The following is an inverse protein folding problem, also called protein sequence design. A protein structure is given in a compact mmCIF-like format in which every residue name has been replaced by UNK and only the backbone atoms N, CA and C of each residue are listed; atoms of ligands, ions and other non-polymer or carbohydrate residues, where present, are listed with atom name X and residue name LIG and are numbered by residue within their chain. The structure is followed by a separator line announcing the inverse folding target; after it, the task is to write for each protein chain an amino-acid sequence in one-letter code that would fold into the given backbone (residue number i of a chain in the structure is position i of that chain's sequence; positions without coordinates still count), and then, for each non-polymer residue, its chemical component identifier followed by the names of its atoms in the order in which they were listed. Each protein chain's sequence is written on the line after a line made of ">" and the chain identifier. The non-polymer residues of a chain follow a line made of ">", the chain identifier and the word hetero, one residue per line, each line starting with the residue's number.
data_IF_838597854486
#
_entry.id   IF_838597854486
#
_cell.length_a   1.000
_cell.length_b   1.000
_cell.length_c   1.000
_cell.angle_alpha   90.00
_cell.angle_beta   90.00
_cell.angle_gamma   90.00
#
_symmetry.space_group_name_H-M   'P 1'
#
loop_
_entity.id
_entity.type
_entity.pdbx_description
1 polymer ?
#
# COMPACT_ATOMS: atom_id res chain seq x y z
N UNK A 1 15.70 -7.53 -11.51
CA UNK A 1 14.56 -8.02 -12.09
C UNK A 1 14.32 -6.26 -13.05
N UNK A 2 14.05 -6.19 -14.12
CA UNK A 2 13.92 -4.70 -14.53
C UNK A 2 12.57 -4.97 -15.43
N UNK A 3 11.75 -3.91 -14.96
CA UNK A 3 10.25 -4.17 -15.64
C UNK A 3 9.90 -2.94 -16.50
N UNK A 4 9.34 -2.95 -17.60
CA UNK A 4 8.87 -1.80 -18.16
C UNK A 4 7.58 -1.73 -18.72
N UNK A 5 6.90 -0.94 -18.22
CA UNK A 5 5.25 -0.47 -18.68
C UNK A 5 5.05 1.23 -19.33
N UNK A 6 3.59 1.42 -19.12
CA UNK A 6 3.47 2.77 -19.89
C UNK A 6 3.80 3.37 -18.84
N UNK A 7 4.08 3.19 -17.30
CA UNK A 7 4.62 3.64 -16.55
C UNK A 7 5.91 4.58 -16.15
N UNK A 8 6.54 3.38 -17.29
CA UNK A 8 8.34 3.90 -17.05
C UNK A 8 8.84 2.47 -16.80
N UNK A 9 10.25 2.38 -16.40
CA UNK A 9 11.16 1.73 -16.35
C UNK A 9 11.19 1.25 -14.80
N UNK A 10 11.27 0.37 -14.37
CA UNK A 10 11.63 0.08 -12.95
C UNK A 10 12.12 -1.06 -12.48
N UNK A 11 13.13 -1.12 -12.11
CA UNK A 11 13.95 -2.04 -11.26
C UNK A 11 13.18 -2.95 -9.88
N UNK A 12 13.10 -3.79 -9.91
CA UNK A 12 12.58 -4.85 -8.85
C UNK A 12 13.58 -5.32 -8.23
N UNK A 13 13.48 -5.72 -6.79
CA UNK A 13 14.41 -6.87 -6.04
C UNK A 13 13.47 -7.39 -4.99
N UNK A 14 13.55 -8.84 -4.49
CA UNK A 14 12.77 -9.18 -4.12
C UNK A 14 13.02 -8.60 -2.21
N UNK A 15 11.96 -8.47 -1.59
CA UNK A 15 11.87 -7.85 0.08
C UNK A 15 10.91 -8.60 0.30
N UNK A 16 11.19 -7.98 2.06
CA UNK A 16 10.24 -8.68 2.85
C UNK A 16 9.83 -7.32 3.60
N UNK A 17 8.51 -7.48 3.77
CA UNK A 17 7.68 -6.62 5.22
C UNK A 17 8.29 -6.97 6.12
N UNK A 18 8.87 -7.34 7.13
CA UNK A 18 9.91 -7.46 7.55
C UNK A 18 11.22 -6.49 8.24
N UNK A 19 11.75 -5.74 7.25
CA UNK A 19 12.43 -4.92 7.38
C UNK A 19 12.27 -3.70 7.37
N UNK A 20 10.83 -3.56 7.39
CA UNK A 20 10.41 -1.94 7.05
C UNK A 20 9.45 -2.24 9.01
N UNK A 21 10.16 -0.95 9.30
CA UNK A 21 9.52 -0.72 11.13
C UNK A 21 7.69 -0.29 11.15
N UNK A 22 7.10 0.32 9.82
CA UNK A 22 5.70 0.70 9.41
C UNK A 22 5.31 0.43 7.71
N UNK A 23 4.31 -0.45 7.81
CA UNK A 23 3.52 0.11 6.28
C UNK A 23 2.31 1.07 5.99
N UNK A 24 2.44 1.06 5.24
CA UNK A 24 1.09 1.66 4.66
C UNK A 24 1.00 1.18 3.39
N UNK A 25 -0.25 0.18 3.75
CA UNK A 25 -0.97 -0.53 2.71
C UNK A 25 -2.26 -0.32 2.18
N UNK A 26 -2.00 -0.36 0.75
CA UNK A 26 -2.94 -0.13 -0.23
C UNK A 26 -4.16 -1.25 -0.11
N UNK A 27 -5.35 -0.89 1.00
CA UNK A 27 -5.61 -2.44 0.47
C UNK A 27 -6.18 -3.31 -0.70
N UNK A 28 -6.98 -2.67 -1.16
CA UNK A 28 -7.13 -2.72 -2.92
C UNK A 28 -6.29 -3.73 -3.66
N UNK A 29 -5.19 -3.35 -3.38
CA UNK A 29 -3.72 -4.11 -4.17
C UNK A 29 -3.69 -5.37 -3.64
N UNK A 30 -3.73 -5.53 -2.05
CA UNK A 30 -3.60 -6.97 -1.45
C UNK A 30 -4.55 -7.71 -1.19
N UNK A 31 -6.16 -7.06 -1.60
CA UNK A 31 -7.15 -7.91 -0.95
C UNK A 31 -8.50 -7.60 -1.73
N UNK A 32 -8.52 -8.27 -2.96
CA UNK A 32 -9.46 -8.05 -3.89
C UNK A 32 -11.06 -8.32 -3.57
N UNK A 33 -11.02 -8.73 -2.79
CA UNK A 33 -12.80 -8.88 -1.51
C UNK A 33 -12.45 -8.69 -0.72
N UNK A 34 -14.25 -8.42 -0.44
CA UNK A 34 -14.22 -8.40 1.36
C UNK A 34 -13.65 -9.36 2.04
N UNK A 35 -13.78 -10.68 1.70
CA UNK A 35 -13.44 -11.78 2.80
C UNK A 35 -11.78 -12.10 2.46
N UNK A 36 -11.04 -11.77 1.70
CA UNK A 36 -9.74 -11.69 1.65
C UNK A 36 -9.21 -10.42 2.76
N UNK A 37 -10.32 -8.89 2.73
CA UNK A 37 -9.54 -8.26 3.43
C UNK A 37 -9.99 -8.41 4.92
N UNK A 38 -11.08 -8.86 5.40
CA UNK A 38 -11.03 -9.36 6.26
C UNK A 38 -10.03 -10.44 6.97
N UNK A 39 -9.51 -11.46 6.25
CA UNK A 39 -8.28 -11.78 6.54
C UNK A 39 -7.22 -10.95 6.86
N UNK A 40 -6.82 -10.38 6.03
CA UNK A 40 -5.59 -9.71 6.01
C UNK A 40 -5.66 -8.71 7.58
N UNK A 41 -6.95 -8.12 7.77
CA UNK A 41 -7.17 -7.40 9.33
C UNK A 41 -6.69 -8.76 10.02
N UNK A 42 -7.12 -9.21 10.19
CA UNK A 42 -7.08 -10.66 11.12
C UNK A 42 -5.79 -11.06 11.44
N UNK A 43 -5.28 -11.66 10.51
CA UNK A 43 -3.55 -11.64 10.90
C UNK A 43 -2.95 -10.54 10.84
N UNK A 44 -2.79 -8.86 10.40
CA UNK A 44 -1.92 -8.17 10.74
C UNK A 44 -2.37 -8.03 12.50
N UNK A 45 -3.89 -7.79 12.97
CA UNK A 45 -3.95 -7.70 14.40
C UNK A 45 -3.25 -8.93 15.25
N UNK A 46 -3.29 -9.92 14.83
CA UNK A 46 -2.53 -11.08 15.15
C UNK A 46 -1.50 -11.29 15.20
N UNK A 47 -0.62 -10.65 14.64
CA UNK A 47 0.76 -10.69 14.35
C UNK A 47 1.05 -9.63 14.72
N UNK A 48 0.42 -8.46 14.87
CA UNK A 48 1.02 -7.24 16.07
C UNK A 48 1.95 -6.53 14.57
N UNK A 49 1.50 -6.56 13.56
CA UNK A 49 2.49 -5.80 12.56
C UNK A 49 1.78 -4.28 12.61
N UNK A 50 2.84 -3.44 12.69
CA UNK A 50 2.67 -2.03 12.82
C UNK A 50 2.27 -1.25 11.14
N UNK A 51 1.16 -1.66 10.95
CA UNK A 51 0.77 -0.90 9.76
C UNK A 51 -0.60 0.14 9.47
N UNK A 52 -0.09 0.94 8.82
CA UNK A 52 -1.61 1.61 8.37
C UNK A 52 -2.36 1.42 6.90
N UNK A 53 -3.49 1.27 7.30
CA UNK A 53 -4.38 0.46 5.82
C UNK A 53 -5.40 1.37 5.29
N UNK A 54 -4.82 1.84 4.11
CA UNK A 54 -5.61 2.61 3.12
C UNK A 54 -6.52 2.21 2.31
N UNK A 55 -7.49 2.77 2.39
CA UNK A 55 -9.00 2.58 1.58
C UNK A 55 -9.54 3.21 0.54
N UNK A 56 -9.48 2.58 -0.41
CA UNK A 56 -9.82 3.52 -1.74
C UNK A 56 -11.09 4.00 -1.44
N UNK A 57 -11.40 5.11 -2.03
CA UNK A 57 -12.98 5.54 -1.85
C UNK A 57 -12.71 6.89 -2.52
N UNK A 58 -12.16 7.22 -3.34
CA UNK A 58 -12.32 8.72 -4.18
C UNK A 58 -13.22 8.54 -5.24
N UNK A 59 -13.57 7.20 -5.10
CA UNK A 59 -15.29 7.62 -6.27
C UNK A 59 -16.18 7.30 -5.70
N UNK A 60 -17.03 8.38 -5.78
CA UNK A 60 -18.40 7.92 -5.01
C UNK A 60 -19.38 6.43 -4.84
N UNK A 61 -18.85 6.26 -6.34
CA UNK A 61 -19.70 4.85 -6.46
C UNK A 61 -19.06 3.88 -5.84
N UNK A 62 -17.86 3.94 -4.91
CA UNK A 62 -16.75 2.84 -4.51
C UNK A 62 -17.43 3.06 -2.52
N UNK A 63 -17.71 4.14 -2.23
CA UNK A 63 -18.05 4.57 -1.12
C UNK A 63 -18.98 3.55 -0.07
N UNK A 64 -19.73 3.10 -1.11
CA UNK A 64 -20.72 1.99 0.76
C UNK A 64 -19.76 0.74 0.66
N UNK A 65 -19.13 0.42 -0.42
CA UNK A 65 -18.12 -0.73 0.04
C UNK A 65 -16.53 -0.37 0.75
N UNK A 66 -16.56 1.14 0.60
CA UNK A 66 -15.20 0.88 0.87
C UNK A 66 -15.56 1.74 2.97
N UNK A 67 -16.56 1.83 2.93
CA UNK A 67 -17.35 1.83 4.78
C UNK A 67 -17.41 0.39 5.19
N UNK A 68 -17.85 -0.47 4.51
CA UNK A 68 -17.86 -1.86 4.95
C UNK A 68 -16.40 -2.42 5.17
N UNK A 69 -15.37 -2.01 4.31
CA UNK A 69 -13.77 -2.12 4.54
C UNK A 69 -13.01 -1.35 5.90
N UNK A 70 -14.00 -0.45 6.22
CA UNK A 70 -13.26 0.55 7.37
C UNK A 70 -14.03 0.16 8.44
N UNK A 71 -15.04 -0.12 8.19
CA UNK A 71 -15.64 -0.77 9.47
C UNK A 71 -15.44 -2.41 10.06
N UNK A 72 -14.86 -3.16 9.31
CA UNK A 72 -14.03 -4.29 9.13
C UNK A 72 -12.84 -4.24 9.75
N UNK A 73 -12.03 -3.14 9.32
CA UNK A 73 -10.38 -2.51 9.35
C UNK A 73 -10.52 -2.25 11.22
N UNK A 74 -11.73 -1.69 11.18
CA UNK A 74 -11.14 -0.89 12.62
C UNK A 74 -11.87 -1.60 13.67
N UNK A 75 -13.06 -2.85 13.26
CA UNK A 75 -13.59 -4.27 14.30
C UNK A 75 -12.06 -4.47 14.39
N UNK A 76 -10.49 -5.00 14.08
CA UNK A 76 -9.89 -5.66 14.23
C UNK A 76 -8.83 -4.71 15.28
N UNK A 77 -9.23 -3.78 15.47
CA UNK A 77 -8.30 -2.17 16.58
C UNK A 77 -7.21 -1.59 15.06
N UNK A 78 -7.30 -2.03 14.08
CA UNK A 78 -6.03 -1.55 13.49
C UNK A 78 -6.39 -0.13 13.16
N UNK A 79 -5.18 1.06 12.66
CA UNK A 79 -5.10 2.05 12.10
C UNK A 79 -5.67 1.92 10.12
N UNK A 80 -6.55 2.83 10.19
CA UNK A 80 -7.76 2.61 9.68
C UNK A 80 -8.08 4.10 8.52
N UNK A 81 -7.27 4.41 7.31
CA UNK A 81 -7.64 5.17 6.50
C UNK A 81 -8.43 5.22 5.21
N UNK A 82 -9.44 6.66 5.12
CA UNK A 82 -10.22 6.39 3.64
C UNK A 82 -9.76 7.59 2.83
N UNK A 83 -9.26 7.42 1.86
CA UNK A 83 -8.44 8.20 0.67
C UNK A 83 -9.66 8.63 -0.20
N UNK A 84 -10.40 9.55 -0.11
CA UNK A 84 -11.02 10.69 -0.49
C UNK A 84 -11.12 11.08 -1.90
N UNK A 85 -10.15 11.80 -2.09
CA UNK A 85 -9.58 12.99 -2.32
C UNK A 85 -8.79 12.50 -3.83
N UNK A 86 -7.96 11.58 -3.62
CA UNK A 86 -7.20 10.99 -4.56
C UNK A 86 -6.79 9.31 -4.19
N UNK A 87 -6.36 8.38 -5.06
CA UNK A 87 -5.90 7.08 -5.45
C UNK A 87 -5.40 6.61 -4.19
N UNK A 88 -6.11 5.29 -3.65
CA UNK A 88 -4.87 4.92 -1.88
C UNK A 88 -3.71 5.05 -2.56
N UNK A 89 -3.10 4.47 -3.40
CA UNK A 89 -1.78 4.39 -3.32
C UNK A 89 -1.02 5.56 -3.43
N UNK A 90 -1.93 6.77 -4.17
CA UNK A 90 -0.74 7.99 -3.81
C UNK A 90 -1.31 8.47 -1.88
N UNK A 91 -2.21 8.39 -1.60
CA UNK A 91 -2.13 8.98 -0.75
C UNK A 91 -1.69 7.74 0.57
N UNK A 92 -1.04 6.52 0.25
CA UNK A 92 -0.51 6.11 1.18
C UNK A 92 1.00 6.58 1.16
N UNK A 93 1.59 6.80 -0.15
CA UNK A 93 2.52 7.50 0.17
C UNK A 93 2.37 8.96 0.23
N UNK A 94 2.19 9.33 0.64
CA UNK A 94 1.50 10.89 1.19
C UNK A 94 2.15 10.92 2.60
N UNK A 95 0.89 9.82 3.41
CA UNK A 95 1.21 9.45 4.39
C UNK A 95 2.38 8.77 4.80
N UNK A 96 3.06 8.14 4.54
CA UNK A 96 4.30 7.75 4.66
C UNK A 96 5.21 8.28 4.54
N UNK A 97 5.16 9.35 3.64
CA UNK A 97 6.53 10.25 3.20
C UNK A 97 6.72 11.84 4.55
N UNK A 98 5.16 11.92 4.88
CA UNK A 98 4.81 12.74 5.99
C UNK A 98 5.14 12.08 7.08
N UNK A 99 4.51 11.13 7.33
CA UNK A 99 4.49 10.27 9.13
C UNK A 99 5.61 9.79 9.46
N UNK A 100 6.46 9.35 8.40
CA UNK A 100 7.58 8.40 8.76
C UNK A 100 8.90 8.57 7.83
N UNK A 101 9.00 8.16 6.47
CA UNK A 101 9.39 8.39 5.78
C UNK A 101 10.73 7.19 5.32
N UNK A 102 11.65 7.40 5.74
CA UNK A 102 12.38 6.25 5.41
C UNK A 102 12.84 5.06 6.47
N UNK A 103 13.18 3.61 6.55
CA UNK A 103 12.63 2.86 7.26
C UNK A 103 11.11 2.58 6.82
N UNK A 104 10.06 3.11 6.18
CA UNK A 104 8.84 2.62 6.42
C UNK A 104 8.64 2.59 4.79
N UNK A 105 7.62 1.75 4.37
CA UNK A 105 7.49 1.02 3.39
C UNK A 105 5.91 1.14 2.55
N UNK A 106 5.35 1.22 1.55
CA UNK A 106 3.92 1.50 1.00
C UNK A 106 4.12 0.34 0.62
N UNK A 107 2.83 -0.28 0.48
CA UNK A 107 2.32 -2.02 -0.22
C UNK A 107 1.59 -1.41 -1.31
N UNK A 108 1.81 -1.79 -2.64
CA UNK A 108 0.42 -1.51 -3.31
C UNK A 108 0.73 -2.43 -4.75
N UNK A 109 0.10 -2.71 -5.48
CA UNK A 109 0.23 -2.98 -6.97
C UNK A 109 0.26 -1.75 -8.09
N UNK A 110 0.51 -0.45 -7.94
CA UNK A 110 0.12 0.42 -8.91
C UNK A 110 1.73 0.96 -8.34
N UNK A 111 2.29 1.59 -9.83
CA UNK A 111 3.59 1.54 -10.19
C UNK A 111 3.56 3.40 -10.25
N UNK A 112 2.43 3.88 -9.87
CA UNK A 112 2.11 5.02 -9.76
C UNK A 112 2.56 5.47 -8.33
N UNK A 113 3.06 5.24 -7.29
CA UNK A 113 3.27 4.97 -6.20
C UNK A 113 5.01 4.80 -6.44
N UNK A 114 5.21 4.02 -7.02
CA UNK A 114 7.01 3.95 -7.20
C UNK A 114 7.38 5.59 -7.44
N UNK A 115 6.74 6.27 -8.37
CA UNK A 115 6.64 7.67 -9.30
C UNK A 115 6.64 8.75 -7.97
N UNK A 116 5.94 8.75 -7.14
CA UNK A 116 5.16 9.35 -6.42
C UNK A 116 6.26 9.21 -4.72
N UNK A 117 6.79 8.62 -4.70
CA UNK A 117 7.62 8.59 -3.02
C UNK A 117 8.86 9.09 -3.00
N UNK A 118 9.04 9.71 -2.02
CA UNK A 118 10.18 10.49 -2.08
C UNK A 118 10.98 10.04 -1.06
N UNK A 119 10.60 9.59 -0.20
CA UNK A 119 11.43 9.23 1.38
C UNK A 119 10.97 7.60 1.59
N UNK A 120 10.17 7.31 1.49
CA UNK A 120 9.57 5.86 1.49
C UNK A 120 10.06 4.65 0.77
N UNK A 121 9.68 3.47 0.64
CA UNK A 121 10.49 2.62 -0.43
C UNK A 121 8.99 2.25 -0.86
N UNK A 122 8.40 1.91 -1.88
CA UNK A 122 7.76 1.31 -2.38
C UNK A 122 8.12 -0.38 -2.74
N UNK A 123 6.95 -1.15 -2.27
CA UNK A 123 7.08 -2.25 -2.38
C UNK A 123 5.52 -2.86 -3.39
N UNK A 124 5.90 -3.36 -4.64
CA UNK A 124 4.96 -3.87 -5.40
C UNK A 124 4.83 -5.67 -4.94
N UNK A 125 3.48 -5.52 -4.68
CA UNK A 125 2.82 -7.06 -4.15
C UNK A 125 2.21 -7.04 -5.58
N UNK A 126 3.35 -8.69 -5.75
CA UNK A 126 2.81 -9.27 -6.93
C UNK A 126 3.02 -10.68 -7.15
N UNK A 127 2.58 -11.52 -7.46
CA UNK A 127 2.99 -13.19 -7.85
C UNK A 127 2.62 -13.52 -6.23
N UNK A 128 2.27 -12.94 -5.00
CA UNK A 128 2.20 -13.45 -3.93
C UNK A 128 3.74 -12.84 -2.99
N UNK A 129 4.68 -12.47 -3.60
CA UNK A 129 5.34 -11.67 -3.25
C UNK A 129 5.68 -10.47 -3.27
N UNK A 130 6.62 -9.76 -2.52
CA UNK A 130 6.86 -7.98 -2.03
C UNK A 130 7.90 -7.79 -2.98
N UNK A 131 8.12 -6.62 -3.74
CA UNK A 131 9.25 -6.34 -4.42
C UNK A 131 9.59 -4.72 -4.77
N UNK A 132 10.45 -4.71 -3.75
CA UNK A 132 11.42 -3.18 -3.88
C UNK A 132 11.67 -2.77 -5.33
N UNK A 133 10.63 -1.70 -5.30
CA UNK A 133 11.00 -1.16 -6.57
C UNK A 133 11.25 0.33 -6.73
N UNK A 134 11.90 0.39 -7.79
CA UNK A 134 12.98 1.73 -7.93
C UNK A 134 12.92 2.55 -9.27
N UNK A 135 12.28 3.58 -9.70
CA UNK A 135 11.99 4.01 -10.94
C UNK A 135 13.31 4.69 -11.19
N UNK A 136 13.87 3.41 -12.55
CA UNK A 136 14.53 3.89 -13.49
C UNK A 136 15.16 5.26 -13.91
N UNK A 137 13.82 5.54 -14.41
CA UNK A 137 13.87 7.43 -15.08
C UNK A 137 14.22 8.31 -13.80
N UNK A 138 14.18 8.31 -12.72
CA UNK A 138 14.54 9.12 -11.26
C UNK A 138 16.45 8.96 -11.51
N UNK A 139 16.69 10.77 -11.54
CA UNK A 139 18.05 10.69 -12.16
C UNK A 139 18.60 10.70 -12.68
N UNK A 140 18.37 10.69 -13.66
CA UNK A 140 19.25 10.60 -15.38
C UNK A 140 19.65 11.69 -15.58
#
# INVERSE_FOLDING_TARGET
>A
MQVKNRKGRFSLQPDSIVNYRRLYIDVFSVAASLSQSEELFRSAAEAGVDAVFVIDAWHESHMPLARRYLELCRRYGLDCRLSEQKPAEIYAVELCDAECGAGCAVVTRDYDAVKAAERCTVLIFQRGRFWRAEDLSRGA
#
